data_IF_731816274903
#
_entry.id   IF_731816274903
#
_cell.length_a   1.000
_cell.length_b   1.000
_cell.length_c   1.000
_cell.angle_alpha   90.00
_cell.angle_beta   90.00
_cell.angle_gamma   90.00
#
_symmetry.space_group_name_H-M   'P 1'
#
loop_
_entity.id
_entity.type
_entity.pdbx_description
1 polymer ?
#
# COMPACT_ATOMS: atom_id res chain seq x y z
N UNK A 1 -21.08 -34.51 6.82
CA UNK A 1 -21.68 -33.81 5.39
C UNK A 1 -22.05 -32.74 6.30
N UNK A 2 -21.50 -31.77 6.34
CA UNK A 2 -22.73 -30.50 6.33
C UNK A 2 -21.88 -29.68 7.53
N UNK A 3 -20.86 -28.29 6.76
CA UNK A 3 -20.45 -27.55 7.98
C UNK A 3 -19.52 -26.63 7.11
N UNK A 4 -19.33 -25.75 6.21
CA UNK A 4 -18.33 -25.08 5.63
C UNK A 4 -19.35 -23.74 4.93
N UNK A 5 -20.35 -23.13 5.31
CA UNK A 5 -21.11 -21.89 4.78
C UNK A 5 -21.41 -20.85 5.28
N UNK A 6 -20.72 -21.20 6.54
CA UNK A 6 -21.21 -19.93 7.68
C UNK A 6 -20.15 -18.68 7.61
N UNK A 7 -18.84 -18.99 7.15
CA UNK A 7 -17.73 -18.03 7.12
C UNK A 7 -17.71 -16.92 6.33
N UNK A 8 -18.07 -17.12 5.38
CA UNK A 8 -18.55 -15.82 4.02
C UNK A 8 -19.20 -14.84 4.29
N UNK A 9 -20.26 -15.12 5.22
CA UNK A 9 -21.43 -14.42 5.47
C UNK A 9 -21.14 -13.18 7.03
N UNK A 10 -20.01 -13.60 7.87
CA UNK A 10 -20.17 -12.94 8.87
C UNK A 10 -18.85 -11.63 8.38
N UNK A 11 -18.35 -12.12 7.26
CA UNK A 11 -17.15 -10.89 6.99
C UNK A 11 -18.07 -9.42 5.70
N UNK A 12 -18.52 -10.06 5.06
CA UNK A 12 -19.83 -9.63 4.47
C UNK A 12 -20.81 -8.55 5.56
N UNK A 13 -21.04 -9.13 6.25
CA UNK A 13 -22.62 -8.41 7.22
C UNK A 13 -21.72 -7.33 7.91
N UNK A 14 -19.99 -8.04 8.59
CA UNK A 14 -19.53 -6.78 9.40
C UNK A 14 -19.03 -5.81 8.62
N UNK A 15 -18.59 -5.61 7.11
CA UNK A 15 -17.72 -4.52 5.81
C UNK A 15 -19.44 -3.64 5.91
N UNK A 16 -20.59 -4.21 5.75
CA UNK A 16 -21.76 -3.56 5.73
C UNK A 16 -22.19 -2.85 6.78
N UNK A 17 -21.63 -2.92 7.96
CA UNK A 17 -21.87 -2.66 8.99
C UNK A 17 -20.75 -1.07 9.35
N UNK A 18 -20.00 -1.48 9.02
CA UNK A 18 -18.49 -0.54 8.96
C UNK A 18 -18.98 0.44 8.39
N UNK A 19 -19.58 0.01 6.76
CA UNK A 19 -19.87 1.43 5.69
C UNK A 19 -20.78 2.00 6.49
N UNK A 20 -22.13 1.35 7.04
CA UNK A 20 -23.11 2.16 7.50
C UNK A 20 -22.61 3.20 8.51
N UNK A 21 -21.70 2.80 10.17
CA UNK A 21 -21.06 3.54 10.53
C UNK A 21 -20.23 4.11 10.29
N UNK A 22 -19.70 3.87 9.45
CA UNK A 22 -18.93 5.73 8.71
C UNK A 22 -19.62 6.48 7.75
N UNK A 23 -20.83 6.12 7.44
CA UNK A 23 -21.47 7.07 6.41
C UNK A 23 -22.63 7.51 7.60
N UNK A 24 -22.60 7.26 8.92
CA UNK A 24 -23.69 8.17 9.78
C UNK A 24 -22.67 9.18 10.51
N UNK A 25 -21.53 8.61 10.54
CA UNK A 25 -20.28 9.18 11.45
C UNK A 25 -20.43 10.97 10.10
N UNK A 26 -19.99 10.48 9.09
CA UNK A 26 -20.09 11.53 7.96
C UNK A 26 -21.00 12.31 7.72
N UNK A 27 -22.31 12.21 8.06
CA UNK A 27 -23.53 12.81 8.51
C UNK A 27 -23.67 13.83 9.11
N UNK A 28 -23.03 13.17 10.41
CA UNK A 28 -22.97 13.73 11.84
C UNK A 28 -21.98 14.80 11.48
N UNK A 29 -20.92 14.87 11.34
CA UNK A 29 -19.58 15.65 10.92
C UNK A 29 -19.96 16.67 10.14
N UNK A 30 -20.78 16.08 8.97
CA UNK A 30 -21.45 17.33 8.15
C UNK A 30 -22.07 18.48 8.56
N UNK A 31 -23.06 18.67 9.85
CA UNK A 31 -23.65 19.00 9.63
C UNK A 31 -23.00 19.83 11.33
N UNK A 32 -22.42 19.34 11.51
CA UNK A 32 -20.84 20.25 12.48
C UNK A 32 -20.44 21.49 11.90
N UNK A 33 -19.94 20.78 10.58
CA UNK A 33 -19.17 22.20 9.38
C UNK A 33 -19.91 22.92 9.16
N UNK A 34 -21.37 22.46 8.83
CA UNK A 34 -22.54 23.51 8.20
C UNK A 34 -22.70 24.72 9.66
N UNK A 35 -23.00 23.88 11.07
CA UNK A 35 -23.30 24.36 12.57
C UNK A 35 -22.39 25.85 12.25
N UNK A 36 -20.91 25.05 12.36
CA UNK A 36 -19.70 26.22 12.28
C UNK A 36 -19.70 27.18 11.09
N UNK A 37 -19.92 26.98 10.21
CA UNK A 37 -20.21 28.03 9.01
C UNK A 37 -19.04 28.12 8.25
N UNK A 38 -18.57 26.50 8.18
CA UNK A 38 -17.55 26.23 7.09
C UNK A 38 -18.48 25.26 6.19
N UNK A 39 -19.43 24.99 5.81
CA UNK A 39 -19.57 25.16 4.72
C UNK A 39 -20.93 25.55 4.64
N UNK A 40 -21.29 26.15 2.93
CA UNK A 40 -22.56 26.82 2.33
C UNK A 40 -23.89 25.60 2.41
N UNK A 41 -24.97 26.33 2.20
CA UNK A 41 -26.53 25.69 2.42
C UNK A 41 -26.35 24.81 1.80
N UNK A 42 -25.87 24.84 0.33
CA UNK A 42 -25.77 24.46 -0.78
C UNK A 42 -25.18 22.85 -1.01
N UNK A 43 -23.54 23.58 -0.64
CA UNK A 43 -22.89 21.71 -0.63
C UNK A 43 -23.66 20.98 0.67
N UNK A 44 -23.83 21.48 1.54
CA UNK A 44 -24.21 20.83 2.83
C UNK A 44 -25.78 19.87 2.23
N UNK A 45 -26.52 20.72 1.72
CA UNK A 45 -27.99 19.81 1.26
C UNK A 45 -27.10 18.62 -0.14
N UNK A 46 -26.19 19.26 -0.86
CA UNK A 46 -25.75 18.15 -1.85
C UNK A 46 -25.39 16.89 -1.17
N UNK A 47 -24.17 17.65 -0.20
CA UNK A 47 -23.41 16.17 0.71
C UNK A 47 -24.55 14.99 1.16
N UNK A 48 -25.20 16.06 2.08
CA UNK A 48 -26.07 15.04 2.81
C UNK A 48 -27.06 14.46 1.49
N UNK A 49 -27.84 14.82 0.95
CA UNK A 49 -28.59 13.91 -0.27
C UNK A 49 -27.64 12.90 -0.70
N UNK A 50 -26.03 13.10 -0.89
CA UNK A 50 -25.11 11.62 -1.44
C UNK A 50 -25.08 10.78 -0.02
N UNK A 51 -24.47 11.18 0.70
CA UNK A 51 -24.80 10.31 1.44
C UNK A 51 -25.82 9.77 2.25
N UNK A 52 -26.95 9.99 2.18
CA UNK A 52 -27.75 9.40 2.67
C UNK A 52 -28.66 8.16 1.78
N UNK A 53 -28.30 8.98 0.24
CA UNK A 53 -28.57 7.58 -0.96
C UNK A 53 -27.45 6.62 -0.68
N UNK A 54 -25.71 6.81 -0.09
CA UNK A 54 -25.19 5.64 -0.20
C UNK A 54 -25.50 4.92 1.34
N UNK A 55 -26.18 5.31 2.26
CA UNK A 55 -26.42 4.67 3.55
C UNK A 55 -27.87 3.59 2.79
N UNK A 56 -28.79 4.48 1.96
CA UNK A 56 -29.63 3.68 1.41
C UNK A 56 -29.05 2.49 0.50
N UNK A 57 -28.30 2.59 0.13
CA UNK A 57 -27.62 1.04 -1.27
C UNK A 57 -27.10 0.18 -0.32
N UNK A 58 -26.46 0.70 0.51
CA UNK A 58 -25.89 -0.05 1.42
C UNK A 58 -26.84 -0.65 2.41
N UNK A 59 -27.89 -0.03 2.57
CA UNK A 59 -29.11 -1.06 3.43
C UNK A 59 -29.83 -1.70 2.68
N UNK A 60 -30.07 -1.59 1.27
CA UNK A 60 -30.58 -2.32 0.58
C UNK A 60 -29.83 -3.69 -0.12
N UNK A 61 -28.19 -3.53 -0.53
CA UNK A 61 -27.44 -4.63 -0.77
C UNK A 61 -27.86 -5.74 0.22
N UNK A 62 -27.83 -5.58 1.66
CA UNK A 62 -27.84 -6.55 2.88
C UNK A 62 -29.96 -7.06 2.79
N UNK A 63 -30.62 -6.41 1.91
CA UNK A 63 -32.15 -7.00 1.39
C UNK A 63 -31.67 -8.12 0.70
N UNK A 64 -30.49 -7.58 -0.53
CA UNK A 64 -30.44 -8.28 -1.56
C UNK A 64 -29.72 -10.02 -1.56
N UNK A 65 -28.58 -9.82 -0.44
CA UNK A 65 -27.76 -10.87 0.12
C UNK A 65 -28.82 -12.10 0.97
N UNK A 66 -29.81 -11.54 1.51
CA UNK A 66 -31.17 -12.75 2.38
C UNK A 66 -31.81 -12.96 1.21
N UNK A 67 -32.00 -12.75 0.17
CA UNK A 67 -32.68 -13.34 -1.04
C UNK A 67 -31.79 -14.26 -1.93
N UNK A 68 -31.25 -15.41 -1.64
CA UNK A 68 -30.41 -15.92 -2.32
C UNK A 68 -30.55 -16.37 -3.31
N UNK A 69 -29.48 -15.79 -4.34
CA UNK A 69 -29.31 -16.38 -5.65
C UNK A 69 -27.74 -16.34 -5.85
N UNK A 70 -27.04 -17.71 -6.05
CA UNK A 70 -25.48 -17.95 -6.07
C UNK A 70 -24.59 -17.06 -7.53
N UNK A 71 -23.92 -17.09 -7.34
CA UNK A 71 -22.92 -16.02 -8.24
C UNK A 71 -21.50 -17.30 -8.52
N UNK A 72 -21.11 -17.57 -10.12
CA UNK A 72 -20.48 -18.31 -10.81
C UNK A 72 -19.04 -17.50 -10.17
N UNK A 73 -18.06 -19.02 -9.93
CA UNK A 73 -16.63 -18.61 -9.31
C UNK A 73 -15.59 -18.06 -10.10
N UNK A 74 -15.35 -17.15 -10.21
CA UNK A 74 -14.13 -17.30 -11.30
C UNK A 74 -13.39 -15.42 -11.39
N UNK A 75 -12.35 -15.27 -10.90
CA UNK A 75 -12.03 -13.96 -10.92
C UNK A 75 -11.74 -12.62 -10.31
N UNK A 76 -12.45 -12.51 -8.84
CA UNK A 76 -12.69 -12.00 -7.92
C UNK A 76 -11.61 -11.37 -7.44
N UNK A 77 -10.77 -12.34 -7.10
CA UNK A 77 -9.75 -12.06 -5.86
C UNK A 77 -8.30 -11.10 -6.08
N UNK A 78 -7.97 -10.59 -7.74
CA UNK A 78 -7.39 -9.68 -8.20
C UNK A 78 -7.83 -7.93 -8.75
N UNK A 79 -9.14 -8.34 -8.63
CA UNK A 79 -10.05 -6.88 -8.82
C UNK A 79 -10.14 -6.64 -7.25
N UNK A 80 -10.36 -7.03 -6.37
CA UNK A 80 -10.51 -6.35 -4.98
C UNK A 80 -9.22 -5.88 -4.44
N UNK A 81 -8.27 -6.21 -4.49
CA UNK A 81 -7.33 -5.87 -4.00
C UNK A 81 -6.70 -4.09 -4.49
N UNK A 82 -6.91 -4.39 -6.15
CA UNK A 82 -6.77 -3.09 -6.68
C UNK A 82 -7.92 -1.49 -6.13
N UNK A 83 -9.32 -2.01 -6.17
CA UNK A 83 -10.07 -1.79 -5.38
C UNK A 83 -10.05 -0.79 -4.47
N UNK A 84 -9.83 -1.39 -3.47
CA UNK A 84 -9.09 -0.87 -2.33
C UNK A 84 -8.30 0.53 -2.15
N UNK A 85 -7.79 -0.21 -2.95
CA UNK A 85 -6.26 1.01 -2.94
C UNK A 85 -6.87 2.21 -3.74
N UNK A 86 -7.55 2.27 -4.36
CA UNK A 86 -8.30 3.60 -5.05
C UNK A 86 -9.12 4.08 -4.15
N UNK A 87 -10.17 3.58 -3.77
CA UNK A 87 -11.00 4.09 -2.48
C UNK A 87 -10.33 5.21 -1.47
N UNK A 88 -9.39 4.38 -0.72
CA UNK A 88 -8.31 5.19 0.07
C UNK A 88 -7.65 6.66 -0.57
N UNK A 89 -7.24 6.63 -2.16
CA UNK A 89 -6.54 7.87 -2.60
C UNK A 89 -7.85 8.78 -2.40
N UNK A 90 -9.46 8.59 -2.33
CA UNK A 90 -10.94 9.27 -2.99
C UNK A 90 -10.88 10.14 -1.58
N UNK A 91 -11.02 9.14 -0.53
CA UNK A 91 -11.26 9.75 0.85
C UNK A 91 -10.12 10.78 1.69
N UNK A 92 -9.14 10.19 1.67
CA UNK A 92 -8.05 11.22 1.58
C UNK A 92 -7.57 12.71 1.30
N UNK A 93 -7.81 12.81 -0.33
CA UNK A 93 -7.87 14.10 -0.92
C UNK A 93 -9.06 15.02 -0.47
N UNK A 94 -9.65 14.74 -0.04
CA UNK A 94 -11.36 15.32 0.46
C UNK A 94 -10.73 16.31 1.90
N UNK A 95 -9.74 15.64 2.94
CA UNK A 95 -9.59 16.39 4.23
C UNK A 95 -9.03 17.83 3.90
N UNK A 96 -7.86 17.94 2.60
CA UNK A 96 -6.78 18.72 3.05
C UNK A 96 -7.31 19.98 2.14
N UNK A 97 -8.54 20.09 1.06
CA UNK A 97 -9.24 21.12 0.48
C UNK A 97 -9.56 22.33 1.16
N UNK A 98 -9.90 21.84 2.76
CA UNK A 98 -10.85 23.10 3.33
C UNK A 98 -9.82 24.32 3.96
N UNK A 99 -8.28 24.16 3.70
CA UNK A 99 -7.18 25.05 4.14
C UNK A 99 -6.57 26.38 3.30
N UNK A 100 -7.05 25.69 1.93
CA UNK A 100 -6.59 26.42 0.63
C UNK A 100 -7.76 27.82 0.17
N UNK A 101 -8.52 27.77 0.39
CA UNK A 101 -10.00 28.74 -0.17
C UNK A 101 -9.36 30.00 -0.12
N UNK A 102 -8.58 30.54 -0.61
CA UNK A 102 -7.99 32.17 -0.69
C UNK A 102 -9.47 33.14 -1.17
N UNK A 103 -9.47 34.08 -0.80
CA UNK A 103 -10.25 34.94 -0.73
C UNK A 103 -11.10 34.96 -2.30
N UNK A 104 -12.73 35.08 -2.38
CA UNK A 104 -13.42 35.69 -3.27
C UNK A 104 -13.34 36.94 -3.93
N UNK A 105 -12.97 37.25 -5.05
CA UNK A 105 -12.79 38.36 -5.61
C UNK A 105 -14.48 39.10 -6.04
N UNK A 106 -15.01 40.21 -5.63
CA UNK A 106 -16.20 40.71 -6.11
C UNK A 106 -16.08 41.01 -7.14
N UNK A 107 -17.29 40.26 -8.05
CA UNK A 107 -18.04 40.68 -9.77
C UNK A 107 -18.41 39.27 -10.05
N UNK A 108 -18.90 38.34 -9.80
CA UNK A 108 -19.43 37.46 -10.69
C UNK A 108 -21.34 37.71 -10.82
N UNK A 109 -21.49 37.55 -11.71
CA UNK A 109 -22.73 38.21 -12.12
C UNK A 109 -23.62 36.70 -11.96
N UNK A 110 -24.74 36.66 -11.15
CA UNK A 110 -26.02 35.95 -10.93
C UNK A 110 -26.91 35.59 -12.49
N UNK A 111 -26.38 35.12 -13.63
CA UNK A 111 -27.49 34.44 -14.19
C UNK A 111 -26.48 33.97 -15.25
N UNK A 112 -25.96 32.68 -15.29
CA UNK A 112 -25.27 31.01 -15.67
C UNK A 112 -25.66 30.63 -15.09
N UNK A 113 -25.67 29.33 -15.56
CA UNK A 113 -25.57 27.79 -15.06
C UNK A 113 -24.44 27.62 -14.44
N UNK A 114 -24.59 27.33 -12.75
CA UNK A 114 -24.16 26.77 -11.85
C UNK A 114 -22.61 25.74 -12.50
N UNK A 115 -21.54 26.83 -12.46
CA UNK A 115 -20.37 26.09 -12.95
C UNK A 115 -19.83 25.69 -11.54
N UNK A 116 -19.45 23.84 -11.67
CA UNK A 116 -19.32 23.57 -10.46
C UNK A 116 -17.74 24.06 -10.02
N UNK A 117 -17.50 24.09 -8.95
CA UNK A 117 -15.96 24.93 -8.57
C UNK A 117 -15.64 23.68 -9.37
N UNK A 118 -13.74 24.13 -9.36
CA UNK A 118 -13.09 23.23 -10.07
C UNK A 118 -12.77 22.04 -9.06
N UNK A 119 -12.53 22.33 -7.65
CA UNK A 119 -12.76 21.87 -6.42
C UNK A 119 -13.35 20.65 -6.64
N UNK A 120 -15.24 20.86 -6.81
CA UNK A 120 -16.23 20.03 -6.87
C UNK A 120 -15.90 18.80 -7.62
N UNK A 121 -15.45 19.46 -9.33
CA UNK A 121 -15.10 18.61 -10.31
C UNK A 121 -14.11 17.60 -10.45
N UNK A 122 -12.86 18.05 -9.37
CA UNK A 122 -11.79 17.28 -9.48
C UNK A 122 -12.15 16.22 -8.68
N UNK A 123 -12.97 16.24 -7.40
CA UNK A 123 -13.63 15.37 -6.14
C UNK A 123 -14.40 14.38 -6.88
N UNK A 124 -15.50 15.05 -7.80
CA UNK A 124 -16.13 14.38 -8.63
C UNK A 124 -15.61 12.95 -9.08
N UNK A 125 -14.51 13.53 -10.34
CA UNK A 125 -13.46 12.76 -11.27
C UNK A 125 -13.08 11.75 -10.32
N UNK A 126 -12.31 12.36 -9.45
CA UNK A 126 -11.93 11.61 -8.45
C UNK A 126 -12.57 10.40 -7.51
N UNK A 127 -14.01 10.53 -7.57
CA UNK A 127 -14.71 9.27 -6.89
C UNK A 127 -15.29 8.17 -8.01
N UNK A 128 -14.95 8.79 -8.92
CA UNK A 128 -14.55 7.80 -10.51
C UNK A 128 -13.82 6.54 -10.44
N UNK A 129 -12.68 6.85 -10.31
CA UNK A 129 -11.31 6.07 -10.56
C UNK A 129 -11.57 4.84 -9.91
N UNK A 130 -12.52 4.49 -8.73
CA UNK A 130 -12.71 3.48 -8.10
C UNK A 130 -13.37 2.12 -8.91
N UNK A 131 -14.15 2.98 -10.57
CA UNK A 131 -15.01 2.54 -11.62
C UNK A 131 -14.69 2.36 -12.66
N UNK A 132 -13.79 1.29 -13.06
CA UNK A 132 -13.50 1.31 -14.74
C UNK A 132 -14.34 1.73 -15.31
N UNK A 133 -15.27 1.29 -15.51
CA UNK A 133 -16.71 1.70 -16.61
C UNK A 133 -16.88 3.09 -16.59
N UNK A 134 -16.53 3.87 -16.02
CA UNK A 134 -16.61 5.32 -15.06
C UNK A 134 -15.29 6.24 -15.93
N UNK A 135 -14.44 5.31 -15.73
CA UNK A 135 -12.86 6.41 -16.36
C UNK A 135 -13.07 7.24 -17.52
N UNK A 136 -13.79 6.42 -18.63
CA UNK A 136 -14.18 8.10 -19.69
C UNK A 136 -14.64 8.98 -19.34
N UNK A 137 -15.82 9.14 -18.03
CA UNK A 137 -16.67 10.12 -17.65
C UNK A 137 -15.94 10.86 -16.85
N UNK A 138 -14.37 10.45 -16.29
CA UNK A 138 -13.50 10.94 -15.29
C UNK A 138 -12.71 11.81 -16.24
N UNK A 139 -12.10 11.45 -17.24
CA UNK A 139 -11.31 11.80 -17.93
C UNK A 139 -11.98 13.08 -18.93
N UNK A 140 -13.35 12.80 -19.24
CA UNK A 140 -13.98 14.23 -19.20
C UNK A 140 -14.27 15.68 -18.55
N UNK A 141 -14.37 15.26 -17.30
CA UNK A 141 -14.10 15.79 -16.07
C UNK A 141 -13.00 16.77 -15.53
N UNK A 142 -11.76 15.85 -16.21
CA UNK A 142 -10.58 16.88 -15.74
C UNK A 142 -10.45 17.36 -17.36
N UNK A 143 -11.07 16.94 -18.24
CA UNK A 143 -10.74 17.80 -19.52
C UNK A 143 -11.55 19.38 -18.89
N UNK A 144 -12.71 19.36 -19.02
CA UNK A 144 -13.22 20.03 -18.23
C UNK A 144 -12.66 21.27 -17.48
N UNK A 145 -11.95 20.26 -16.47
CA UNK A 145 -11.05 21.73 -15.61
C UNK A 145 -10.03 22.25 -16.46
N UNK A 146 -9.07 21.23 -16.96
CA UNK A 146 -8.01 22.18 -17.85
C UNK A 146 -8.36 22.93 -18.68
N UNK A 147 -9.46 23.32 -19.41
CA UNK A 147 -9.56 24.08 -20.46
C UNK A 147 -10.04 25.23 -19.41
N UNK A 148 -10.23 25.60 -18.22
CA UNK A 148 -10.67 26.62 -17.26
C UNK A 148 -9.20 26.87 -16.57
N UNK A 149 -8.28 25.45 -16.33
CA UNK A 149 -7.22 25.65 -15.27
C UNK A 149 -6.17 25.00 -16.34
N UNK A 150 -5.22 25.35 -17.50
CA UNK A 150 -4.30 24.38 -18.10
C UNK A 150 -3.10 23.69 -17.28
N UNK A 151 -2.44 24.51 -15.83
CA UNK A 151 -1.82 23.93 -15.14
C UNK A 151 -2.28 23.38 -13.66
N UNK A 152 -3.43 23.24 -14.24
CA UNK A 152 -3.88 22.33 -12.83
C UNK A 152 -3.35 20.89 -12.50
N UNK A 153 -2.48 20.23 -11.55
CA UNK A 153 -1.28 19.69 -11.74
C UNK A 153 -2.00 18.32 -11.35
N UNK A 154 -3.32 18.51 -10.57
CA UNK A 154 -4.01 17.31 -10.11
C UNK A 154 -5.12 16.49 -11.15
N UNK A 155 -5.60 17.69 -11.72
CA UNK A 155 -6.10 17.26 -13.06
C UNK A 155 -5.33 16.91 -14.13
N UNK A 156 -4.36 17.25 -14.71
CA UNK A 156 -3.07 16.66 -15.25
C UNK A 156 -2.74 15.21 -14.83
N UNK A 157 -2.46 15.47 -13.72
CA UNK A 157 -1.78 13.51 -13.25
C UNK A 157 -2.85 12.53 -13.28
N UNK A 158 -4.10 13.01 -12.96
CA UNK A 158 -4.95 11.76 -12.98
C UNK A 158 -5.81 11.44 -14.33
N UNK A 159 -5.54 12.36 -15.09
CA UNK A 159 -6.47 12.54 -16.20
C UNK A 159 -5.25 11.34 -17.48
N UNK A 160 -3.81 11.40 -17.05
CA UNK A 160 -2.86 11.31 -17.38
C UNK A 160 -2.61 9.46 -16.44
N UNK A 161 -3.10 9.45 -15.75
CA UNK A 161 -2.91 8.39 -15.16
C UNK A 161 -4.18 7.54 -15.50
N UNK A 162 -5.20 7.49 -15.77
CA UNK A 162 -6.97 6.66 -16.24
C UNK A 162 -6.54 6.38 -17.50
N UNK A 163 -5.84 7.59 -18.75
CA UNK A 163 -4.96 7.09 -19.69
C UNK A 163 -4.47 6.06 -19.87
N UNK A 164 -3.22 6.56 -19.10
CA UNK A 164 -2.45 4.98 -18.56
C UNK A 164 -2.85 3.86 -18.88
N UNK A 165 -3.56 4.09 -17.71
CA UNK A 165 -4.35 2.53 -17.45
C UNK A 165 -5.66 2.25 -17.93
N UNK A 166 -5.85 2.76 -19.06
CA UNK A 166 -6.98 2.58 -20.23
C UNK A 166 -5.87 2.23 -21.27
N UNK A 167 -5.24 1.99 -21.57
CA UNK A 167 -4.09 1.41 -22.63
C UNK A 167 -3.44 2.23 -23.55
N UNK A 168 -3.61 3.59 -22.95
CA UNK A 168 -3.16 4.92 -23.93
C UNK A 168 -1.77 4.96 -24.11
N UNK A 169 -0.89 5.13 -24.82
CA UNK A 169 0.45 5.11 -25.42
C UNK A 169 1.29 5.93 -23.67
N UNK A 170 2.55 5.04 -23.35
CA UNK A 170 2.65 5.11 -22.33
C UNK A 170 3.73 6.16 -22.09
N UNK A 171 4.55 6.44 -23.30
CA UNK A 171 5.38 7.70 -23.55
C UNK A 171 4.96 9.07 -23.44
N UNK A 172 3.33 8.89 -23.80
CA UNK A 172 2.60 10.41 -23.93
C UNK A 172 2.75 10.55 -22.33
N UNK A 173 2.01 9.44 -21.58
CA UNK A 173 1.85 9.11 -20.08
C UNK A 173 3.02 10.31 -19.17
N UNK A 174 4.07 9.40 -19.53
CA UNK A 174 5.02 9.83 -18.91
C UNK A 174 5.31 10.91 -19.43
N UNK A 175 5.18 11.96 -20.28
CA UNK A 175 5.70 12.99 -20.54
C UNK A 175 5.06 13.96 -19.74
N UNK A 176 3.32 13.67 -20.08
CA UNK A 176 2.45 14.60 -19.42
C UNK A 176 2.67 14.77 -17.73
N UNK A 177 3.14 13.44 -17.08
CA UNK A 177 3.46 13.51 -15.56
C UNK A 177 4.87 14.20 -15.28
N UNK A 178 6.17 14.39 -16.22
CA UNK A 178 6.94 15.15 -16.93
C UNK A 178 6.65 16.71 -16.17
N UNK A 179 5.48 16.94 -17.31
CA UNK A 179 5.40 18.25 -17.46
C UNK A 179 4.47 18.60 -16.13
N UNK A 180 4.09 17.63 -15.49
CA UNK A 180 3.58 18.08 -14.24
C UNK A 180 4.62 18.48 -13.07
N UNK A 181 5.30 17.77 -13.35
CA UNK A 181 6.65 18.19 -12.21
C UNK A 181 7.46 19.24 -12.49
N UNK A 182 7.79 19.40 -14.04
CA UNK A 182 8.08 21.15 -13.94
C UNK A 182 7.02 22.26 -13.75
N UNK A 183 5.45 21.92 -13.21
CA UNK A 183 4.81 22.70 -12.27
C UNK A 183 5.11 22.76 -11.37
N UNK A 184 5.25 21.55 -10.62
CA UNK A 184 5.35 21.43 -9.12
C UNK A 184 6.81 20.04 -9.47
N UNK A 185 7.33 20.56 -8.85
CA UNK A 185 8.82 19.27 -8.95
C UNK A 185 8.41 18.08 -7.73
N UNK A 186 7.84 18.56 -6.69
CA UNK A 186 7.43 17.30 -5.46
C UNK A 186 6.22 17.31 -5.48
N UNK A 187 5.48 16.92 -6.56
CA UNK A 187 4.46 16.77 -6.38
C UNK A 187 4.05 14.74 -6.37
N UNK A 188 4.03 14.46 -5.49
CA UNK A 188 3.71 12.85 -5.03
C UNK A 188 3.63 11.98 -6.08
N UNK A 189 2.34 11.93 -6.62
CA UNK A 189 1.27 11.65 -7.30
C UNK A 189 1.88 11.31 -8.69
N UNK A 190 2.54 12.34 -8.82
CA UNK A 190 2.97 12.23 -10.48
C UNK A 190 4.63 11.40 -10.53
N UNK A 191 4.81 11.72 -9.07
CA UNK A 191 6.43 11.09 -9.20
C UNK A 191 5.83 9.19 -8.86
N UNK A 192 4.95 9.04 -8.10
CA UNK A 192 5.30 7.85 -7.61
C UNK A 192 3.91 7.19 -9.25
N UNK A 193 2.95 7.60 -9.93
CA UNK A 193 2.85 7.50 -11.25
C UNK A 193 3.70 7.14 -12.21
N UNK A 194 4.67 8.02 -12.35
CA UNK A 194 6.05 7.92 -13.16
C UNK A 194 7.17 6.86 -13.02
N UNK A 195 7.10 6.46 -11.44
CA UNK A 195 7.98 5.09 -10.75
C UNK A 195 7.36 3.93 -11.65
N UNK A 196 6.01 3.72 -11.04
CA UNK A 196 5.05 2.87 -11.63
C UNK A 196 5.19 2.51 -13.09
N UNK A 197 4.85 3.49 -14.39
CA UNK A 197 4.72 3.07 -15.09
C UNK A 197 6.43 3.16 -15.56
N UNK A 198 7.70 3.65 -15.71
CA UNK A 198 8.53 3.22 -15.32
C UNK A 198 9.07 2.07 -15.29
N UNK A 199 8.97 1.23 -13.99
CA UNK A 199 9.35 0.59 -13.60
C UNK A 199 8.72 -0.54 -14.68
N UNK A 200 6.98 -0.55 -14.96
CA UNK A 200 6.54 -1.76 -15.65
C UNK A 200 7.45 -1.32 -17.26
N UNK A 201 7.96 -0.61 -17.58
CA UNK A 201 8.35 -0.79 -19.25
C UNK A 201 10.03 -0.89 -18.72
N UNK A 202 10.48 -0.85 -17.36
CA UNK A 202 12.22 -2.13 -17.27
C UNK A 202 12.84 -0.96 -17.15
N UNK A 203 12.45 -0.14 -17.18
CA UNK A 203 13.05 1.52 -17.08
C UNK A 203 13.60 1.67 -15.44
N UNK A 204 14.44 1.17 -14.91
CA UNK A 204 14.60 0.83 -13.17
C UNK A 204 15.40 1.86 -12.95
N UNK A 205 16.48 2.16 -13.41
CA UNK A 205 17.11 3.30 -13.38
C UNK A 205 16.74 4.64 -13.30
N UNK A 206 15.73 4.78 -14.43
CA UNK A 206 14.97 6.51 -14.36
C UNK A 206 13.73 6.34 -13.09
N UNK A 207 13.21 4.93 -13.33
CA UNK A 207 12.25 4.59 -11.90
C UNK A 207 13.11 5.24 -10.27
N UNK A 208 14.37 5.00 -10.30
CA UNK A 208 14.67 5.43 -9.32
C UNK A 208 15.09 6.54 -8.76
N UNK A 209 15.31 7.54 -9.85
CA UNK A 209 15.33 8.74 -9.58
C UNK A 209 14.49 9.63 -9.34
N UNK A 210 12.94 9.08 -9.69
CA UNK A 210 11.63 9.58 -8.82
C UNK A 210 11.37 9.17 -7.95
N UNK A 211 12.12 8.24 -7.42
CA UNK A 211 11.78 7.41 -5.95
C UNK A 211 12.48 8.47 -5.01
N UNK A 212 13.66 8.34 -5.79
CA UNK A 212 14.81 9.35 -4.54
C UNK A 212 14.35 10.91 -4.68
N UNK A 213 13.40 11.30 -5.55
CA UNK A 213 12.46 12.77 -5.44
C UNK A 213 11.61 12.21 -4.40
N UNK A 214 10.75 11.67 -4.88
CA UNK A 214 9.81 11.40 -3.68
C UNK A 214 10.01 11.00 -2.28
N UNK A 215 11.42 10.45 -1.57
CA UNK A 215 11.88 10.61 -0.61
C UNK A 215 12.04 11.43 0.20
N UNK A 216 12.50 12.33 -1.03
CA UNK A 216 13.30 13.83 -0.48
C UNK A 216 12.10 14.99 -0.13
N UNK A 217 10.87 14.24 -0.06
CA UNK A 217 10.08 15.60 -0.26
C UNK A 217 9.08 14.94 1.05
N UNK A 218 8.00 15.47 1.60
CA UNK A 218 7.02 15.35 2.20
C UNK A 218 6.16 14.46 2.05
N UNK A 219 5.94 13.10 2.22
CA UNK A 219 4.83 12.51 1.41
C UNK A 219 3.60 11.86 1.85
N UNK A 220 2.31 12.12 1.39
CA UNK A 220 1.14 11.71 1.95
C UNK A 220 1.13 10.08 2.55
N UNK A 221 0.40 10.32 3.59
CA UNK A 221 0.13 8.73 3.72
C UNK A 221 -0.37 7.59 2.78
N UNK A 222 -1.20 8.11 2.35
CA UNK A 222 -2.23 7.97 1.25
C UNK A 222 -1.08 6.79 -0.21
N UNK A 223 -0.64 8.00 -0.46
CA UNK A 223 0.59 7.69 -1.42
C UNK A 223 1.95 6.82 -1.18
N UNK A 224 2.75 6.90 0.59
CA UNK A 224 2.92 6.06 0.78
C UNK A 224 3.11 4.65 1.09
N UNK A 225 1.03 4.52 1.17
CA UNK A 225 1.04 3.15 1.46
C UNK A 225 0.66 2.61 0.10
N UNK A 226 0.44 3.39 -0.88
CA UNK A 226 1.00 2.75 -2.35
C UNK A 226 2.01 2.34 -2.93
N UNK A 227 3.14 3.11 -2.32
CA UNK A 227 4.57 2.49 -2.89
C UNK A 227 4.90 1.29 -1.97
N UNK A 228 4.73 1.06 -0.83
CA UNK A 228 4.40 -0.34 0.46
C UNK A 228 3.78 -1.27 -0.01
N UNK A 229 2.43 -1.11 -0.63
CA UNK A 229 1.58 -1.85 -1.14
C UNK A 229 1.78 -2.81 -2.70
N UNK A 230 3.05 -1.84 -3.28
CA UNK A 230 3.25 -2.30 -4.66
C UNK A 230 4.63 -2.61 -4.21
N UNK A 231 5.52 -2.94 -3.22
CA UNK A 231 6.55 -2.92 -3.15
C UNK A 231 7.45 -2.42 -3.76
N UNK A 232 7.52 -1.07 -4.31
CA UNK A 232 7.80 -0.38 -5.33
C UNK A 232 9.48 -0.03 -5.49
N UNK A 233 9.77 0.83 -3.87
CA UNK A 233 11.24 0.41 -3.32
C UNK A 233 12.15 -1.06 -3.75
N UNK A 234 11.64 -1.70 -3.21
CA UNK A 234 12.01 -3.31 -3.87
C UNK A 234 12.07 -3.43 -5.02
N UNK A 235 11.22 -3.35 -5.94
CA UNK A 235 11.55 -3.99 -7.18
C UNK A 235 11.93 -2.76 -7.99
N UNK A 236 11.91 -1.87 -7.57
CA UNK A 236 12.67 -0.28 -8.41
C UNK A 236 14.35 -0.10 -8.21
N UNK A 237 14.57 -0.60 -7.17
CA UNK A 237 15.93 -0.33 -6.51
C UNK A 237 16.42 -1.80 -6.55
N UNK A 238 16.01 -3.11 -6.39
CA UNK A 238 16.22 -3.79 -6.37
C UNK A 238 16.86 -4.71 -7.99
N UNK A 239 16.18 -4.26 -8.73
CA UNK A 239 16.48 -3.93 -10.32
C UNK A 239 17.95 -2.91 -10.64
N UNK A 240 17.87 -1.75 -10.45
CA UNK A 240 18.39 -0.77 -10.78
C UNK A 240 19.81 -0.97 -10.11
N UNK A 241 20.12 -1.15 -8.97
CA UNK A 241 21.34 -1.96 -7.93
C UNK A 241 21.73 -3.06 -8.40
N UNK A 242 20.86 -4.53 -8.77
CA UNK A 242 21.36 -5.69 -8.70
C UNK A 242 22.48 -5.37 -9.53
N UNK A 243 23.26 -5.16 -10.65
CA UNK A 243 24.28 -5.13 -11.30
C UNK A 243 25.47 -4.87 -10.86
N UNK A 244 25.17 -3.76 -9.89
CA UNK A 244 26.42 -3.14 -8.82
C UNK A 244 26.57 -4.00 -7.41
N UNK A 245 25.42 -4.91 -6.87
CA UNK A 245 25.43 -5.66 -5.65
C UNK A 245 26.14 -6.91 -6.04
N UNK A 246 25.84 -7.57 -7.36
CA UNK A 246 27.04 -8.42 -7.72
C UNK A 246 28.72 -8.18 -8.35
N UNK A 247 28.87 -6.98 -8.24
CA UNK A 247 29.93 -6.63 -8.43
C UNK A 247 30.73 -6.31 -7.22
N UNK A 248 30.08 -5.85 -6.44
CA UNK A 248 30.51 -5.42 -5.23
C UNK A 248 30.91 -7.14 -4.03
N UNK A 249 32.04 -7.12 -3.50
CA UNK A 249 31.93 -8.81 -2.57
C UNK A 249 31.09 -8.27 -1.40
N UNK A 250 31.47 -6.61 -0.76
CA UNK A 250 31.16 -6.58 0.30
C UNK A 250 30.30 -4.75 0.52
N UNK A 251 29.25 -4.86 0.15
CA UNK A 251 28.80 -3.36 -0.36
C UNK A 251 28.27 -2.94 1.22
N UNK A 252 28.55 -1.38 1.06
CA UNK A 252 27.78 -0.95 2.36
C UNK A 252 26.28 -0.29 2.06
N UNK A 253 25.29 0.37 3.06
CA UNK A 253 24.21 0.74 2.85
C UNK A 253 24.57 2.70 2.25
N UNK A 254 25.69 2.89 2.68
CA UNK A 254 26.15 4.15 1.98
C UNK A 254 26.42 4.38 0.56
N UNK A 255 27.25 3.21 0.06
CA UNK A 255 28.02 2.76 -1.35
C UNK A 255 26.69 2.53 -2.39
N UNK A 256 25.24 1.84 -1.73
CA UNK A 256 24.18 2.08 -2.21
C UNK A 256 23.14 2.68 -2.31
N UNK A 257 23.35 3.72 -0.94
CA UNK A 257 22.47 4.50 -1.05
C UNK A 257 21.08 4.56 -0.34
N UNK A 258 21.23 3.72 0.32
CA UNK A 258 19.67 2.94 0.64
C UNK A 258 20.02 2.97 2.64
N UNK A 259 18.98 3.59 2.63
CA UNK A 259 18.16 3.03 4.49
C UNK A 259 18.30 1.76 4.61
N UNK A 260 18.24 1.69 5.62
CA UNK A 260 17.87 -0.32 6.40
C UNK A 260 17.29 -0.22 6.14
N UNK A 261 15.98 0.02 5.88
CA UNK A 261 14.21 0.21 5.71
C UNK A 261 13.86 -0.83 3.95
N UNK A 262 14.46 0.58 3.04
CA UNK A 262 14.56 0.38 1.66
C UNK A 262 14.88 -1.14 1.13
N UNK A 263 16.69 -0.87 2.29
CA UNK A 263 17.38 -2.33 2.23
C UNK A 263 16.65 -3.89 1.94
N UNK A 264 15.93 -3.70 3.16
CA UNK A 264 14.97 -4.83 3.71
C UNK A 264 14.18 -5.06 2.31
N UNK A 265 13.35 -4.05 1.55
CA UNK A 265 12.85 -4.41 0.87
C UNK A 265 13.42 -4.60 -0.40
N UNK A 266 14.51 -4.11 -0.29
CA UNK A 266 15.75 -4.93 -1.91
C UNK A 266 15.67 -6.39 -1.97
N UNK A 267 16.51 -6.54 -0.54
CA UNK A 267 16.98 -7.69 -0.16
C UNK A 267 15.79 -8.66 0.13
N UNK A 268 14.61 -8.53 0.26
CA UNK A 268 13.01 -9.00 0.04
C UNK A 268 12.55 -9.18 -1.15
N UNK A 269 12.81 -8.73 -2.07
CA UNK A 269 12.48 -8.14 -3.17
C UNK A 269 13.29 -9.57 -4.13
N UNK A 270 14.38 -9.42 -4.06
CA UNK A 270 15.48 -10.04 -4.49
C UNK A 270 15.27 -11.58 -4.71
N UNK A 271 14.57 -12.01 -3.22
CA UNK A 271 14.36 -13.62 -2.48
C UNK A 271 13.17 -13.65 -3.59
N UNK A 272 12.22 -12.95 -4.61
CA UNK A 272 11.66 -13.14 -5.22
C UNK A 272 11.62 -14.28 -5.98
N UNK A 273 12.80 -14.34 -6.61
CA UNK A 273 13.74 -14.60 -7.78
C UNK A 273 14.11 -16.38 -7.49
N UNK A 274 13.80 -17.59 -7.80
CA UNK A 274 14.72 -18.57 -6.99
C UNK A 274 15.60 -18.80 -7.96
N UNK A 275 16.61 -16.95 -8.24
CA UNK A 275 17.93 -17.46 -8.47
C UNK A 275 19.36 -17.38 -7.69
N UNK A 276 19.77 -18.27 -7.33
CA UNK A 276 21.29 -18.31 -6.43
C UNK A 276 21.64 -16.87 -6.22
N UNK A 277 22.03 -16.26 -6.99
CA UNK A 277 22.91 -14.86 -7.67
C UNK A 277 22.32 -14.07 -7.14
N UNK A 278 20.62 -14.35 -7.26
CA UNK A 278 19.98 -13.13 -6.08
C UNK A 278 19.75 -13.59 -4.97
N UNK A 279 20.02 -14.53 -4.57
CA UNK A 279 20.01 -14.62 -3.15
C UNK A 279 21.35 -14.35 -2.44
N UNK A 280 22.61 -15.02 -3.33
CA UNK A 280 23.77 -14.02 -2.93
C UNK A 280 23.20 -12.39 -2.52
N UNK A 281 22.83 -11.95 -3.50
CA UNK A 281 22.81 -10.68 -3.61
C UNK A 281 21.90 -10.37 -2.07
N UNK A 282 20.77 -10.72 -2.26
CA UNK A 282 20.29 -10.48 -0.82
C UNK A 282 20.83 -10.40 0.70
N UNK A 283 21.67 -11.74 0.38
CA UNK A 283 22.39 -11.98 1.97
C UNK A 283 23.65 -10.36 1.96
N UNK A 284 23.94 -10.21 0.92
CA UNK A 284 25.01 -8.88 0.82
C UNK A 284 24.05 -7.87 1.61
N UNK A 285 22.94 -7.36 1.17
CA UNK A 285 22.28 -6.33 1.27
C UNK A 285 22.32 -6.73 2.74
N UNK A 286 21.66 -7.51 3.28
CA UNK A 286 21.21 -8.44 5.22
C UNK A 286 22.46 -7.86 5.82
N UNK A 287 23.61 -7.85 5.59
CA UNK A 287 25.15 -7.94 5.93
C UNK A 287 25.69 -6.48 5.89
N UNK A 288 25.22 -5.68 4.64
CA UNK A 288 25.39 -4.53 5.08
C UNK A 288 24.41 -3.50 6.11
N UNK A 289 23.33 -4.15 6.21
CA UNK A 289 22.22 -3.53 7.41
C UNK A 289 22.83 -3.78 8.62
N UNK A 290 23.06 -5.00 9.15
CA UNK A 290 23.63 -5.83 10.52
C UNK A 290 25.09 -5.00 10.49
N UNK A 291 25.47 -4.97 9.63
CA UNK A 291 27.25 -4.18 9.71
C UNK A 291 26.66 -2.52 10.59
N UNK A 292 25.70 -1.77 9.55
CA UNK A 292 25.69 -0.27 10.46
C UNK A 292 24.36 -0.63 11.45
N UNK A 293 23.52 -1.20 11.70
CA UNK A 293 22.17 -2.09 12.70
C UNK A 293 22.56 -3.17 13.31
N UNK A 294 23.78 -3.55 14.28
CA UNK A 294 23.92 -4.85 14.41
C UNK A 294 22.85 -5.59 15.05
N UNK A 295 21.99 -4.97 15.72
CA UNK A 295 21.03 -5.94 16.73
C UNK A 295 19.44 -5.74 15.98
N UNK A 296 19.90 -5.54 13.95
CA UNK A 296 18.78 -5.61 13.47
C UNK A 296 17.56 -6.72 13.47
N UNK A 297 16.27 -6.82 14.14
CA UNK A 297 16.00 -8.00 13.76
C UNK A 297 15.76 -8.71 12.54
N UNK A 298 15.05 -8.32 11.99
CA UNK A 298 14.76 -8.70 10.84
C UNK A 298 16.00 -9.05 9.79
N UNK A 299 16.85 -7.95 9.81
CA UNK A 299 18.21 -8.12 9.02
C UNK A 299 18.96 -9.48 9.22
N UNK A 300 18.92 -9.68 10.35
CA UNK A 300 19.27 -10.94 11.06
C UNK A 300 18.98 -11.94 10.98
N UNK A 301 17.23 -11.51 11.59
CA UNK A 301 16.66 -13.15 11.23
C UNK A 301 16.32 -14.25 9.31
N UNK A 302 16.39 -13.43 8.65
CA UNK A 302 16.31 -13.10 7.76
C UNK A 302 17.69 -13.61 6.75
N UNK A 303 19.09 -13.37 7.08
CA UNK A 303 20.16 -14.01 6.73
C UNK A 303 20.19 -15.02 7.06
N UNK A 304 20.13 -15.50 8.21
CA UNK A 304 20.06 -16.60 9.64
C UNK A 304 19.50 -17.71 8.93
N UNK A 305 18.36 -17.41 8.05
CA UNK A 305 17.11 -18.46 7.85
C UNK A 305 18.22 -18.49 6.22
N UNK A 306 18.68 -17.84 5.66
CA UNK A 306 19.06 -17.82 4.22
C UNK A 306 20.41 -19.55 4.82
N UNK A 307 21.02 -18.84 5.43
CA UNK A 307 22.46 -19.76 6.01
C UNK A 307 22.16 -20.85 6.53
N UNK A 308 21.15 -21.39 7.17
CA UNK A 308 20.92 -22.62 7.69
C UNK A 308 20.22 -23.16 6.67
N UNK A 309 19.43 -22.99 5.35
CA UNK A 309 19.22 -23.19 4.24
C UNK A 309 20.07 -24.12 3.07
N UNK A 310 21.59 -23.69 3.69
CA UNK A 310 22.59 -23.95 2.58
C UNK A 310 22.74 -25.63 3.17
N UNK A 311 22.59 -26.08 3.91
CA UNK A 311 23.11 -27.90 4.57
C UNK A 311 24.36 -27.35 4.88
N UNK A 312 25.48 -26.49 5.17
CA UNK A 312 26.45 -26.21 5.49
C UNK A 312 26.33 -26.42 7.47
N UNK A 313 27.15 -27.33 8.04
CA UNK A 313 27.01 -27.26 9.46
C UNK A 313 27.74 -25.98 10.18
N UNK A 314 28.42 -25.54 9.50
CA UNK A 314 29.28 -24.56 10.08
C UNK A 314 28.47 -22.92 10.39
N UNK A 315 27.94 -22.99 9.00
CA UNK A 315 26.75 -22.10 8.54
C UNK A 315 25.79 -22.28 8.94
N UNK A 316 25.03 -23.59 9.62
CA UNK A 316 23.77 -23.47 10.23
C UNK A 316 24.03 -23.42 11.75
N UNK A 317 25.63 -23.32 12.13
CA UNK A 317 25.61 -23.17 13.50
C UNK A 317 25.95 -21.61 13.61
N UNK A 318 26.29 -21.05 13.31
CA UNK A 318 26.16 -19.62 13.00
C UNK A 318 24.82 -18.96 12.77
N UNK A 319 23.70 -19.48 12.04
CA UNK A 319 22.59 -18.99 11.57
C UNK A 319 21.77 -18.98 13.31
N UNK A 320 22.11 -20.46 13.97
CA UNK A 320 21.45 -20.52 15.61
C UNK A 320 21.78 -19.37 16.23
N UNK A 321 23.26 -18.75 16.20
CA UNK A 321 23.60 -18.35 17.15
C UNK A 321 23.45 -16.62 16.81
N UNK A 322 23.26 -16.18 15.52
CA UNK A 322 22.32 -15.09 15.12
C UNK A 322 20.80 -15.03 15.09
N UNK A 323 20.63 -15.67 15.25
CA UNK A 323 18.82 -15.96 15.48
C UNK A 323 18.82 -15.66 17.31
N UNK A 324 19.57 -16.80 17.60
CA UNK A 324 19.64 -16.61 19.32
C UNK A 324 20.03 -15.40 20.06
N UNK A 325 20.62 -14.60 19.12
CA UNK A 325 21.01 -13.09 19.40
C UNK A 325 19.79 -12.38 18.85
N UNK A 326 19.44 -12.14 17.70
CA UNK A 326 18.16 -11.41 17.44
C UNK A 326 16.97 -11.06 18.27
N UNK A 327 16.67 -12.40 18.92
CA UNK A 327 15.76 -12.51 19.79
C UNK A 327 15.57 -12.12 21.21
N UNK A 328 17.06 -12.35 21.58
CA UNK A 328 17.75 -11.96 23.26
C UNK A 328 17.78 -10.33 22.91
N UNK A 329 18.25 -9.54 21.79
CA UNK A 329 17.78 -8.18 21.74
C UNK A 329 16.85 -7.78 21.76
N UNK A 330 16.01 -8.16 20.82
CA UNK A 330 14.44 -7.99 20.64
C UNK A 330 13.60 -9.53 20.64
N UNK A 331 13.15 -9.31 21.91
CA UNK A 331 12.43 -10.78 22.36
C UNK A 331 11.05 -10.33 22.03
N UNK A 332 10.20 -9.43 22.02
CA UNK A 332 9.05 -9.26 21.02
C UNK A 332 8.48 -9.04 19.83
N UNK A 333 10.06 -9.21 18.58
CA UNK A 333 9.81 -9.21 17.98
C UNK A 333 9.22 -10.43 17.09
N UNK A 334 8.25 -10.59 16.77
CA UNK A 334 7.64 -11.65 16.05
C UNK A 334 8.24 -12.75 14.86
N UNK A 335 8.77 -11.67 13.91
CA UNK A 335 9.44 -12.15 12.92
C UNK A 335 10.97 -12.76 13.38
N UNK A 336 11.51 -12.58 14.32
CA UNK A 336 12.87 -13.42 14.56
C UNK A 336 12.39 -14.40 15.29
N UNK A 337 11.05 -14.76 16.75
CA UNK A 337 10.96 -15.70 16.84
C UNK A 337 10.72 -16.62 16.14
N UNK A 338 10.10 -16.09 15.11
CA UNK A 338 9.21 -17.12 14.12
C UNK A 338 9.89 -17.49 12.69
N UNK A 339 11.25 -17.08 12.50
CA UNK A 339 12.37 -17.06 12.06
C UNK A 339 13.44 -18.12 12.86
N UNK A 340 13.14 -18.17 14.29
CA UNK A 340 14.01 -19.26 14.89
C UNK A 340 13.08 -20.07 15.30
N UNK A 341 12.27 -20.00 15.41
CA UNK A 341 11.16 -21.34 15.51
C UNK A 341 11.39 -22.15 13.99
N UNK A 342 11.29 -21.64 13.03
CA UNK A 342 11.12 -22.32 11.67
C UNK A 342 12.83 -23.42 11.69
N UNK A 343 13.77 -22.61 11.57
CA UNK A 343 14.99 -23.86 12.19
C UNK A 343 14.69 -24.91 13.36
N UNK A 344 14.37 -24.11 14.32
CA UNK A 344 14.56 -25.18 15.86
C UNK A 344 13.48 -26.38 15.47
N UNK A 345 12.34 -25.89 14.55
CA UNK A 345 11.42 -27.26 14.11
C UNK A 345 11.88 -28.64 13.75
N UNK A 346 13.10 -28.47 13.31
CA UNK A 346 14.18 -29.37 12.72
C UNK A 346 15.14 -30.39 13.46
N UNK A 347 15.14 -29.11 14.93
CA UNK A 347 15.90 -30.24 15.90
C UNK A 347 15.73 -30.19 17.39
N UNK A 348 15.07 -29.05 17.55
CA UNK A 348 14.63 -28.59 19.16
C UNK A 348 13.27 -28.05 18.82
N UNK A 349 12.25 -28.76 18.97
CA UNK A 349 11.42 -29.13 18.69
C UNK A 349 10.31 -28.28 20.07
N UNK A 350 11.03 -28.69 21.35
CA UNK A 350 10.74 -27.82 22.55
C UNK A 350 10.87 -26.47 22.20
N UNK A 351 12.09 -25.57 22.22
CA UNK A 351 12.43 -24.53 21.75
C UNK A 351 11.62 -23.96 20.78
N UNK A 352 10.92 -24.27 19.31
CA UNK A 352 10.57 -23.76 18.66
C UNK A 352 9.00 -23.51 19.27
N UNK A 353 8.43 -24.85 19.70
CA UNK A 353 7.41 -24.59 20.64
C UNK A 353 6.89 -23.62 21.57
N UNK A 354 8.22 -23.36 22.20
CA UNK A 354 8.10 -21.73 23.24
C UNK A 354 7.98 -20.78 22.36
N UNK A 355 8.38 -20.58 21.44
CA UNK A 355 8.59 -19.54 20.59
C UNK A 355 7.16 -19.16 19.96
N UNK A 356 6.55 -19.97 19.32
CA UNK A 356 5.19 -20.18 18.90
C UNK A 356 4.21 -19.69 20.15
N UNK A 357 4.76 -19.85 21.23
CA UNK A 357 3.77 -19.49 22.46
C UNK A 357 4.10 -18.04 22.61
N UNK A 358 5.03 -17.81 22.91
CA UNK A 358 5.50 -16.16 22.84
C UNK A 358 4.75 -15.54 21.38
N UNK A 359 4.88 -15.88 20.64
CA UNK A 359 4.07 -15.25 19.26
C UNK A 359 2.75 -14.73 19.73
N UNK A 360 2.44 -15.97 20.07
CA UNK A 360 0.64 -16.16 20.41
C UNK A 360 0.31 -14.97 21.08
N UNK A 361 1.04 -14.65 22.48
CA UNK A 361 1.02 -13.44 24.00
C UNK A 361 1.57 -12.17 23.50
N UNK A 362 2.11 -12.43 22.31
CA UNK A 362 2.97 -10.63 21.23
C UNK A 362 1.20 -10.43 20.71
N UNK A 363 0.56 -11.23 19.90
CA UNK A 363 -0.37 -10.85 19.21
C UNK A 363 -1.71 -10.93 19.57
N UNK A 364 -1.64 -11.44 21.13
CA UNK A 364 -3.04 -11.88 21.88
C UNK A 364 -3.34 -10.28 22.59
N UNK A 365 -2.10 -9.60 22.60
CA UNK A 365 -1.56 -8.23 23.25
C UNK A 365 -1.53 -6.92 22.16
N UNK A 366 -1.64 -7.41 20.87
CA UNK A 366 -1.34 -6.58 19.68
C UNK A 366 -2.73 -6.51 19.07
N UNK A 367 -2.89 -5.46 17.97
CA UNK A 367 -3.85 -4.99 17.18
C UNK A 367 -3.80 -6.13 15.92
N UNK A 368 -5.25 -7.19 16.02
CA UNK A 368 -5.62 -8.16 15.21
C UNK A 368 -5.18 -8.29 13.87
N UNK A 369 -5.20 -7.35 12.89
CA UNK A 369 -5.29 -7.06 11.63
C UNK A 369 -4.06 -7.37 10.47
N UNK A 370 -2.64 -7.46 11.61
CA UNK A 370 -1.42 -8.44 10.58
C UNK A 370 -1.56 -10.14 10.76
N UNK A 371 -2.40 -10.69 11.11
CA UNK A 371 -2.32 -11.65 11.77
C UNK A 371 -2.20 -13.19 10.62
N UNK A 372 -3.02 -12.93 9.84
CA UNK A 372 -3.23 -14.06 8.80
C UNK A 372 -2.21 -15.06 8.65
N UNK A 373 -0.99 -14.14 7.66
CA UNK A 373 0.16 -14.78 7.29
C UNK A 373 0.77 -15.41 8.55
N UNK A 374 1.27 -14.58 9.43
CA UNK A 374 1.78 -15.22 10.34
C UNK A 374 1.19 -16.68 11.04
N UNK A 375 0.46 -16.55 11.51
CA UNK A 375 -0.97 -17.31 12.14
C UNK A 375 -0.91 -18.58 10.85
N UNK A 376 -0.70 -18.61 9.68
CA UNK A 376 -0.80 -19.71 8.82
C UNK A 376 0.71 -19.99 8.68
N UNK A 377 1.51 -19.54 9.01
CA UNK A 377 3.26 -19.87 9.29
C UNK A 377 3.30 -20.76 10.53
N UNK A 378 2.78 -20.44 11.50
CA UNK A 378 2.87 -20.83 13.19
C UNK A 378 2.01 -22.00 12.78
N UNK A 379 1.04 -22.26 12.17
CA UNK A 379 -0.11 -23.59 12.06
C UNK A 379 1.21 -24.57 11.62
N UNK A 380 2.02 -24.13 9.89
CA UNK A 380 2.69 -25.48 9.70
C UNK A 380 4.26 -25.49 10.15
N UNK A 381 4.46 -24.56 10.93
CA UNK A 381 5.46 -24.69 12.11
C UNK A 381 5.40 -25.91 13.21
N UNK A 382 3.92 -25.33 13.69
CA UNK A 382 3.62 -26.29 14.92
C UNK A 382 3.07 -27.85 14.31
N UNK A 383 2.28 -27.84 13.20
CA UNK A 383 2.45 -29.49 12.95
C UNK A 383 3.67 -29.76 12.58
N UNK A 384 4.74 -29.34 12.10
CA UNK A 384 5.90 -30.12 11.97
C UNK A 384 6.92 -30.40 12.99
N UNK A 385 6.79 -29.27 13.97
CA UNK A 385 7.29 -29.74 15.41
C UNK A 385 6.51 -30.31 16.25
N UNK A 386 5.28 -30.93 16.04
CA UNK A 386 4.32 -31.45 16.88
C UNK A 386 4.09 -31.02 18.09
N UNK A 387 3.79 -29.37 18.56
CA UNK A 387 3.62 -28.48 19.85
C UNK A 387 1.85 -29.41 19.71
N UNK A 388 1.69 -29.45 20.91
CA UNK A 388 0.68 -30.08 21.93
C UNK A 388 -0.19 -29.28 22.32
#
# INVERSE_FOLDING_TARGET
MTENSDEGETSDSNFAAEQKEFLLKSLHELDQEFENGNLSLEDHEMLVRRYTRELANVTEAKKVVDSGSEPKKGYRTKALVWSLGIVLLGAAAGITISQTSGARSSGESITGSIRKSVSSQISEAQMLLGNRDRWGEAIEIFDDVLETQPSNVEALTYRAWLNYQSGGEVSAQIKAWEEVLLIEPGYSDALVFLSISLSNEGRYDEASLYLDQLRSNPVREDILAIVQQRGLYGEVYGEALYPTIVDISKPTLEELQLEAEIGLEVANYLLLSEKDERTVSAIKIYRAIIMDFPSHPEALSREALLLAQTGDQDLFAKAIDQMNFAVAENPNNVEALLSRATVLAEFDQEGACNDLESINEILAAGDQSAEEPIRVQMEKIRAFAACT
#
